data_IF_277220550884
#
_entry.id   IF_277220550884
#
_cell.length_a   1.000
_cell.length_b   1.000
_cell.length_c   1.000
_cell.angle_alpha   90.00
_cell.angle_beta   90.00
_cell.angle_gamma   90.00
#
_symmetry.space_group_name_H-M   'P 1'
#
loop_
_entity.id
_entity.type
_entity.pdbx_description
1 polymer ?
#
# COMPACT_ATOMS: atom_id res chain seq x y z
N UNK A 1 5.48 -8.06 -16.37
CA UNK A 1 4.22 -7.09 -16.81
C UNK A 1 3.63 -6.54 -15.85
N UNK A 2 4.00 -5.33 -15.05
CA UNK A 2 3.42 -4.39 -14.20
C UNK A 2 2.09 -3.81 -14.44
N UNK A 3 1.16 -3.69 -14.13
CA UNK A 3 -0.55 -3.51 -14.79
C UNK A 3 -0.46 -2.51 -14.50
N UNK A 4 -0.22 -1.63 -15.38
CA UNK A 4 0.06 -0.05 -15.31
C UNK A 4 -2.10 0.25 -14.97
N UNK A 5 -1.86 1.24 -14.09
CA UNK A 5 -3.14 1.69 -13.75
C UNK A 5 -3.58 2.93 -14.79
N UNK A 6 -2.93 3.50 -15.86
CA UNK A 6 -2.99 4.40 -16.58
C UNK A 6 -4.13 4.25 -17.42
N UNK A 7 -5.05 3.53 -17.77
CA UNK A 7 -6.01 3.65 -18.29
C UNK A 7 -7.51 3.82 -17.64
N UNK A 8 -7.44 3.42 -15.91
CA UNK A 8 -8.40 4.11 -15.16
C UNK A 8 -8.06 5.47 -15.52
N UNK A 9 -7.21 6.25 -15.71
CA UNK A 9 -7.43 7.66 -15.37
C UNK A 9 -8.17 8.51 -16.45
N UNK A 10 -8.23 7.68 -17.60
CA UNK A 10 -9.11 7.90 -19.02
C UNK A 10 -10.25 7.74 -19.16
N UNK A 11 -11.02 6.47 -18.28
CA UNK A 11 -11.60 5.64 -18.10
C UNK A 11 -12.84 5.84 -16.81
N UNK A 12 -12.23 6.89 -16.31
CA UNK A 12 -12.89 6.79 -15.10
C UNK A 12 -14.25 7.77 -15.56
N UNK A 13 -15.27 7.52 -14.37
CA UNK A 13 -16.46 8.24 -15.12
C UNK A 13 -16.19 10.00 -14.18
N UNK A 14 -16.90 10.92 -14.52
CA UNK A 14 -16.99 12.34 -14.39
C UNK A 14 -16.73 12.68 -12.53
N UNK A 15 -17.46 11.85 -12.02
CA UNK A 15 -17.83 12.16 -10.96
C UNK A 15 -16.32 11.57 -9.72
N UNK A 16 -15.50 10.29 -10.48
CA UNK A 16 -14.13 9.78 -9.72
C UNK A 16 -13.18 10.78 -10.55
N UNK A 17 -12.25 10.94 -10.01
CA UNK A 17 -11.07 11.52 -10.13
C UNK A 17 -9.95 10.66 -9.57
N UNK A 18 -9.40 9.60 -11.06
CA UNK A 18 -8.02 8.56 -10.62
C UNK A 18 -7.17 9.37 -10.44
N UNK A 19 -6.09 9.12 -9.39
CA UNK A 19 -4.59 9.74 -9.22
C UNK A 19 -3.71 8.44 -8.99
N UNK A 20 -2.95 8.27 -10.45
CA UNK A 20 -2.00 7.14 -9.71
C UNK A 20 -0.82 7.92 -8.98
N UNK A 21 -0.38 7.19 -8.22
CA UNK A 21 0.76 7.17 -7.32
C UNK A 21 2.09 6.10 -7.81
N UNK A 22 3.11 7.22 -8.21
CA UNK A 22 3.88 6.39 -8.49
C UNK A 22 5.05 6.10 -7.11
N UNK A 23 5.78 4.66 -7.51
CA UNK A 23 6.89 4.58 -6.33
C UNK A 23 8.30 4.75 -6.84
N UNK A 24 8.98 5.14 -5.75
CA UNK A 24 10.99 5.47 -6.13
C UNK A 24 10.93 4.62 -7.02
N UNK A 25 12.37 4.53 -8.21
CA UNK A 25 12.29 3.92 -9.03
C UNK A 25 11.46 2.97 -10.30
N UNK A 26 10.34 4.18 -10.41
CA UNK A 26 9.28 3.43 -11.45
C UNK A 26 9.02 4.53 -12.25
N UNK A 27 8.45 4.68 -13.16
CA UNK A 27 7.79 5.97 -13.99
C UNK A 27 8.64 7.25 -14.31
N UNK A 28 7.93 8.20 -13.92
CA UNK A 28 8.60 9.91 -13.80
C UNK A 28 9.68 9.61 -12.35
N UNK A 29 9.66 8.54 -11.71
CA UNK A 29 10.47 8.68 -10.27
C UNK A 29 11.41 7.81 -10.26
N UNK A 30 12.30 6.94 -11.46
CA UNK A 30 13.27 6.07 -12.34
C UNK A 30 14.21 6.83 -11.24
N UNK A 31 14.24 8.12 -11.32
CA UNK A 31 15.58 8.63 -10.94
C UNK A 31 15.91 8.30 -9.56
N UNK A 32 15.18 8.21 -8.56
CA UNK A 32 15.33 8.10 -7.30
C UNK A 32 15.28 6.40 -6.81
N UNK A 33 16.05 6.42 -5.64
CA UNK A 33 16.17 4.68 -5.51
C UNK A 33 15.48 4.07 -5.36
N UNK A 34 15.36 2.68 -6.03
CA UNK A 34 14.62 1.58 -5.24
C UNK A 34 14.51 1.11 -4.18
N UNK A 35 13.32 1.52 -3.17
CA UNK A 35 13.52 1.15 -1.58
C UNK A 35 14.06 -0.37 -1.79
N UNK A 36 13.62 -1.20 -2.76
CA UNK A 36 14.26 -2.79 -2.51
C UNK A 36 15.25 -3.55 -3.82
N UNK A 37 15.55 -2.66 -4.98
CA UNK A 37 16.54 -3.11 -5.76
C UNK A 37 17.38 -3.29 -5.84
N UNK A 38 18.23 -2.66 -4.87
CA UNK A 38 19.78 -2.99 -4.83
C UNK A 38 19.59 -4.19 -3.28
N UNK A 39 19.00 -5.51 -4.01
CA UNK A 39 19.42 -6.39 -2.95
C UNK A 39 20.77 -6.75 -3.23
N UNK A 40 21.26 -6.02 -2.62
CA UNK A 40 23.12 -6.38 -1.83
C UNK A 40 22.34 -7.16 -1.14
N UNK A 41 23.69 -8.21 -0.89
CA UNK A 41 23.09 -9.34 -0.22
C UNK A 41 22.91 -9.46 1.57
N UNK A 42 22.87 -8.26 1.93
CA UNK A 42 22.72 -8.02 3.33
C UNK A 42 21.90 -7.05 4.16
N UNK A 43 21.05 -6.73 3.52
CA UNK A 43 19.99 -5.51 3.66
C UNK A 43 19.52 -6.32 5.36
N UNK A 44 19.88 -5.86 6.53
CA UNK A 44 19.23 -5.93 7.50
C UNK A 44 17.31 -5.66 7.45
N UNK A 45 16.84 -6.78 8.18
CA UNK A 45 15.41 -5.93 8.43
C UNK A 45 15.05 -4.45 8.74
N UNK A 46 16.19 -4.46 9.66
CA UNK A 46 15.61 -2.85 10.48
C UNK A 46 16.18 -1.73 9.28
N UNK A 47 16.73 -2.23 8.11
CA UNK A 47 17.12 -1.12 7.16
C UNK A 47 16.06 -0.88 6.32
N UNK A 48 15.15 -2.10 6.17
CA UNK A 48 14.27 -2.16 5.10
C UNK A 48 12.68 -1.71 5.95
N UNK A 49 12.61 -1.73 7.22
CA UNK A 49 11.62 -0.89 7.75
C UNK A 49 11.89 0.22 7.89
N UNK A 50 13.24 0.48 7.88
CA UNK A 50 13.19 2.22 7.96
C UNK A 50 13.29 2.83 6.69
N UNK A 51 13.22 2.13 5.59
CA UNK A 51 13.20 2.74 3.71
C UNK A 51 12.32 2.70 3.86
N UNK A 52 10.93 1.73 4.13
CA UNK A 52 9.61 1.58 3.86
C UNK A 52 8.95 2.65 4.61
N UNK A 53 8.83 2.75 5.98
CA UNK A 53 8.68 3.87 6.70
C UNK A 53 8.83 5.03 6.20
N UNK A 54 9.90 5.24 5.48
CA UNK A 54 9.98 6.91 5.25
C UNK A 54 9.54 7.08 3.65
N UNK A 55 9.00 6.17 2.74
CA UNK A 55 7.94 5.82 1.70
C UNK A 55 6.68 6.16 2.10
N UNK A 56 6.47 5.20 2.99
CA UNK A 56 4.90 5.36 3.96
C UNK A 56 4.68 6.97 4.13
N UNK A 57 5.45 7.52 4.77
CA UNK A 57 5.20 9.01 5.65
C UNK A 57 5.73 9.98 4.25
N UNK A 58 6.39 9.96 3.32
CA UNK A 58 6.40 10.68 2.18
C UNK A 58 4.98 10.53 1.43
N UNK A 59 4.48 9.14 1.19
CA UNK A 59 2.94 8.76 0.46
C UNK A 59 2.15 9.60 1.28
N UNK A 60 1.98 9.44 2.74
CA UNK A 60 1.26 10.55 3.69
C UNK A 60 1.02 11.72 3.64
N UNK A 61 2.09 12.20 3.71
CA UNK A 61 2.32 13.76 2.82
C UNK A 61 1.61 14.04 1.60
N UNK A 62 1.64 13.68 0.46
CA UNK A 62 1.57 13.54 -1.25
C UNK A 62 -0.10 13.57 -0.70
N UNK A 63 -0.40 11.82 0.04
CA UNK A 63 -2.30 11.63 -0.08
C UNK A 63 -2.92 12.95 0.33
N UNK A 64 -2.44 13.62 1.51
CA UNK A 64 -2.98 14.40 2.54
C UNK A 64 -3.02 15.85 1.96
N UNK A 65 -2.08 16.42 1.21
CA UNK A 65 -2.34 17.45 0.04
C UNK A 65 -3.21 16.82 -1.22
N UNK A 66 -3.49 16.09 -1.74
CA UNK A 66 -4.11 15.61 -2.68
C UNK A 66 -5.41 15.67 -1.99
N UNK A 67 -6.29 14.89 -1.08
CA UNK A 67 -7.09 14.52 -0.39
C UNK A 67 -7.99 15.71 0.57
N UNK A 68 -7.29 17.04 0.25
CA UNK A 68 -7.78 17.66 0.90
C UNK A 68 -9.08 18.44 0.87
N UNK A 69 -9.71 18.18 -0.36
CA UNK A 69 -11.47 18.19 -0.52
C UNK A 69 -11.72 16.88 -1.52
N UNK A 70 -12.69 16.65 -0.27
CA UNK A 70 -13.35 15.55 -0.35
C UNK A 70 -13.62 13.84 -0.08
N UNK A 71 -14.01 13.19 0.25
CA UNK A 71 -13.95 11.23 0.25
C UNK A 71 -12.84 11.26 -0.63
N UNK A 72 -12.00 9.85 -0.54
CA UNK A 72 -11.31 9.47 -1.03
C UNK A 72 -10.90 8.01 -0.68
N UNK A 73 -10.47 7.00 -1.92
CA UNK A 73 -10.34 5.58 -1.74
C UNK A 73 -8.54 5.30 -1.63
N UNK A 74 -8.08 4.47 -1.38
CA UNK A 74 -6.80 3.74 -1.34
C UNK A 74 -7.02 2.55 -2.14
N UNK A 75 -6.36 2.09 -3.65
CA UNK A 75 -6.11 1.31 -4.03
C UNK A 75 -4.45 0.29 -3.84
N UNK A 76 -4.41 -0.42 -4.26
CA UNK A 76 -3.18 -1.32 -3.75
C UNK A 76 -2.98 -2.59 -4.68
N UNK A 77 -2.09 -2.76 -5.61
CA UNK A 77 -1.97 -4.04 -6.60
C UNK A 77 -0.37 -4.77 -6.01
N UNK A 78 -0.64 -5.73 -5.74
CA UNK A 78 0.87 -6.12 -5.41
C UNK A 78 1.28 -6.15 -4.04
N UNK A 79 2.73 -5.33 -4.44
CA UNK A 79 3.70 -4.31 -2.95
C UNK A 79 2.82 -3.19 -3.25
N UNK A 80 2.00 -2.66 -3.90
CA UNK A 80 1.22 -1.38 -3.63
C UNK A 80 0.29 -1.84 -2.33
N UNK A 81 -0.07 -2.76 -2.10
CA UNK A 81 -1.76 -3.16 -1.26
C UNK A 81 -0.21 -3.07 0.50
N UNK A 82 0.71 -3.55 0.66
CA UNK A 82 1.33 -3.44 1.33
C UNK A 82 1.45 -1.90 1.91
N UNK A 83 1.55 -1.11 1.01
CA UNK A 83 2.31 0.25 0.95
C UNK A 83 0.61 1.28 0.89
N UNK A 84 -0.76 1.03 0.29
CA UNK A 84 -1.69 1.77 0.72
C UNK A 84 -2.03 1.33 2.01
N UNK A 85 -1.92 -0.03 2.73
CA UNK A 85 -2.36 -0.23 3.73
C UNK A 85 -1.49 0.48 4.86
N UNK A 86 -0.36 0.90 5.13
CA UNK A 86 0.23 1.19 5.17
C UNK A 86 0.32 2.76 5.39
N UNK A 87 -0.27 3.02 4.05
CA UNK A 87 -0.73 5.12 3.92
C UNK A 87 -1.74 5.13 4.84
N UNK A 88 -2.84 3.82 4.86
CA UNK A 88 -4.75 4.07 5.38
C UNK A 88 -3.75 4.55 6.92
N UNK A 89 -3.34 2.94 7.26
CA UNK A 89 -2.56 3.19 8.76
C UNK A 89 -2.14 4.30 9.45
N UNK A 90 -0.98 4.56 8.65
CA UNK A 90 0.07 6.02 9.23
C UNK A 90 -1.16 7.13 9.21
N UNK A 91 -2.09 7.26 7.81
CA UNK A 91 -2.76 8.29 8.01
C UNK A 91 -3.86 8.53 9.72
N UNK A 92 -4.72 7.40 10.07
CA UNK A 92 -5.30 7.25 10.69
C UNK A 92 -4.29 7.81 12.29
N UNK A 93 -3.02 7.67 12.19
CA UNK A 93 -2.30 7.59 13.77
C UNK A 93 -2.05 8.98 13.74
N UNK A 94 -1.88 9.86 12.50
CA UNK A 94 -1.08 11.16 12.30
C UNK A 94 -2.72 11.97 12.48
N UNK A 95 -3.68 11.74 12.54
CA UNK A 95 -5.15 12.48 12.64
C UNK A 95 -5.60 13.08 11.08
N UNK A 96 -5.08 12.09 10.31
CA UNK A 96 -4.99 12.92 8.92
C UNK A 96 -6.89 12.35 8.53
N UNK A 97 -7.46 12.81 7.60
CA UNK A 97 -8.02 12.19 6.71
C UNK A 97 -8.15 10.62 6.58
N UNK A 98 -9.28 9.90 6.74
CA UNK A 98 -9.28 8.90 6.63
C UNK A 98 -9.80 8.53 5.20
N UNK A 99 -9.59 7.45 4.08
CA UNK A 99 -10.17 6.52 3.37
C UNK A 99 -11.24 6.43 3.52
N UNK A 100 -12.57 6.31 2.61
CA UNK A 100 -13.31 5.64 2.51
C UNK A 100 -13.48 4.62 2.82
N UNK A 101 -12.43 3.94 2.16
CA UNK A 101 -12.14 2.22 1.72
C UNK A 101 -10.89 1.93 1.03
N UNK A 102 -10.57 0.92 1.57
CA UNK A 102 -9.23 0.41 0.82
C UNK A 102 -9.33 -0.61 -0.01
N UNK A 103 -8.64 -0.50 -0.47
CA UNK A 103 -8.78 -2.13 -1.69
C UNK A 103 -7.68 -2.95 -1.86
N UNK A 104 -7.74 -3.78 -2.43
CA UNK A 104 -6.36 -4.96 -2.29
C UNK A 104 -6.00 -5.88 -3.49
N UNK A 105 -5.41 -6.08 -3.95
CA UNK A 105 -5.56 -7.09 -5.10
C UNK A 105 -3.84 -7.29 -5.45
N UNK A 106 -4.05 -8.57 -6.24
CA UNK A 106 -2.92 -9.27 -6.63
C UNK A 106 -1.66 -9.36 -6.23
N UNK A 107 -2.14 -9.87 -4.46
CA UNK A 107 -1.33 -10.33 -3.39
C UNK A 107 -2.43 -11.09 -2.48
N UNK A 108 -2.03 -12.06 -1.73
CA UNK A 108 -3.19 -12.43 -0.87
C UNK A 108 -2.84 -10.82 0.24
N UNK A 109 -3.72 -10.95 1.21
CA UNK A 109 -4.24 -9.82 2.17
C UNK A 109 -2.33 -9.18 2.94
N UNK A 110 -2.51 -8.54 3.51
CA UNK A 110 -1.04 -8.09 3.51
C UNK A 110 -0.38 -9.01 4.29
N UNK A 111 -0.58 -9.55 5.32
CA UNK A 111 -0.61 -10.75 6.49
C UNK A 111 -0.68 -12.49 5.67
N UNK A 112 -0.81 -12.03 4.28
CA UNK A 112 -0.92 -13.54 3.48
C UNK A 112 0.34 -13.61 2.94
N UNK A 113 1.78 -13.96 3.61
CA UNK A 113 2.84 -13.65 2.64
C UNK A 113 3.48 -15.10 1.63
N UNK A 114 2.78 -16.15 2.32
CA UNK A 114 2.69 -17.54 1.89
C UNK A 114 1.59 -18.24 2.51
N UNK A 115 0.24 -18.34 2.46
CA UNK A 115 -0.68 -19.24 2.96
C UNK A 115 -1.40 -19.95 2.19
N UNK A 116 -1.22 -21.40 2.09
CA UNK A 116 -1.92 -22.46 1.35
C UNK A 116 -3.37 -22.09 1.39
N UNK A 117 -4.29 -22.53 0.79
CA UNK A 117 -5.70 -22.28 0.23
C UNK A 117 -6.62 -22.32 1.96
N UNK A 118 -6.15 -23.62 2.15
CA UNK A 118 -6.90 -23.59 3.62
C UNK A 118 -6.51 -22.80 4.63
N UNK A 119 -5.26 -22.41 5.02
CA UNK A 119 -5.13 -21.18 5.82
C UNK A 119 -5.85 -19.77 5.49
N UNK A 120 -6.00 -19.49 4.17
CA UNK A 120 -6.80 -18.04 3.80
C UNK A 120 -8.28 -18.46 4.00
N UNK A 121 -8.66 -19.24 3.98
CA UNK A 121 -10.03 -19.74 3.91
C UNK A 121 -10.36 -19.49 5.61
N UNK A 122 -9.31 -19.90 6.75
CA UNK A 122 -9.69 -20.10 8.06
C UNK A 122 -9.69 -17.97 8.47
N UNK A 123 -8.23 -17.40 7.88
CA UNK A 123 -8.50 -15.96 8.02
C UNK A 123 -9.55 -15.21 7.61
N UNK A 124 -9.99 -15.33 6.31
CA UNK A 124 -11.02 -14.40 5.82
C UNK A 124 -12.61 -14.39 6.84
N UNK A 125 -12.67 -15.89 7.54
CA UNK A 125 -13.65 -15.67 8.66
C UNK A 125 -13.66 -15.40 10.13
N UNK A 126 -12.01 -14.45 10.12
CA UNK A 126 -11.81 -14.24 11.57
C UNK A 126 -12.04 -12.99 11.61
N UNK A 127 -12.53 -12.84 13.70
CA UNK A 127 -12.46 -11.63 13.60
C UNK A 127 -11.04 -10.75 13.69
N UNK A 128 -11.03 -9.40 13.42
CA UNK A 128 -9.71 -8.45 13.01
C UNK A 128 -8.54 -8.56 14.10
N UNK A 129 -9.07 -8.71 15.40
CA UNK A 129 -8.24 -8.55 16.47
C UNK A 129 -7.37 -10.59 16.90
N UNK A 130 -7.98 -10.89 16.27
CA UNK A 130 -7.13 -12.76 16.44
C UNK A 130 -5.84 -12.35 14.98
N UNK A 131 -6.37 -11.87 14.30
CA UNK A 131 -5.02 -11.56 13.10
C UNK A 131 -3.91 -11.00 13.63
N UNK A 132 -4.21 -9.54 14.67
CA UNK A 132 -3.07 -9.25 15.54
C UNK A 132 -2.27 -9.85 16.38
N UNK A 133 -2.77 -10.90 17.31
CA UNK A 133 -2.33 -11.87 18.13
C UNK A 133 -1.40 -12.58 17.37
N UNK A 134 -1.80 -13.24 16.13
CA UNK A 134 -0.96 -13.94 15.53
C UNK A 134 0.40 -13.45 15.14
N UNK A 135 0.31 -12.07 14.95
CA UNK A 135 1.43 -11.21 14.31
C UNK A 135 2.74 -10.85 15.11
N UNK A 136 2.06 -11.19 16.23
CA UNK A 136 2.94 -10.87 17.47
C UNK A 136 3.84 -12.04 18.21
N UNK A 137 4.07 -13.01 17.62
CA UNK A 137 4.73 -14.53 18.43
C UNK A 137 5.48 -15.21 17.11
#
# INVERSE_FOLDING_TARGET
VAMSLEPWVHEAPEWLEVRVVELPGHGFRAAEPIILGEAQEHLDRERIAFEFGRLVSSLVEETSLLVSSGPFVLFGFSFGAFVAFAVARELQRSGCRQPLALFIAGRGAPHCIFMRPAELELLATRPGEDVLRWMGE
#
